data_IF_103054741595
#
_entry.id   IF_103054741595
#
_cell.length_a   1.000
_cell.length_b   1.000
_cell.length_c   1.000
_cell.angle_alpha   90.00
_cell.angle_beta   90.00
_cell.angle_gamma   90.00
#
_symmetry.space_group_name_H-M   'P 1'
#
loop_
_entity.id
_entity.type
_entity.pdbx_description
1 polymer ?
#
# COMPACT_ATOMS: atom_id res chain seq x y z
N UNK A 1 -9.58 -1.17 -19.21
CA UNK A 1 -9.49 -0.64 -17.55
C UNK A 1 -10.85 0.15 -17.08
N UNK A 2 -10.87 -0.08 -15.61
CA UNK A 2 -12.59 0.72 -15.61
C UNK A 2 -12.23 1.11 -14.18
N UNK A 3 -12.81 2.16 -13.32
CA UNK A 3 -12.73 2.67 -12.22
C UNK A 3 -14.64 2.76 -12.09
N UNK A 4 -14.62 2.75 -10.65
CA UNK A 4 -15.94 3.07 -10.32
C UNK A 4 -15.51 4.67 -10.13
N UNK A 5 -16.96 5.76 -10.43
CA UNK A 5 -17.02 6.77 -9.61
C UNK A 5 -18.13 7.20 -9.86
N UNK A 6 -18.67 8.40 -8.91
CA UNK A 6 -19.97 8.05 -8.77
C UNK A 6 -20.64 6.98 -8.59
N UNK A 7 -20.72 6.16 -8.52
CA UNK A 7 -21.21 4.69 -7.96
C UNK A 7 -21.08 3.85 -9.68
N UNK A 8 -20.56 4.13 -10.32
CA UNK A 8 -21.07 3.91 -11.80
C UNK A 8 -19.00 3.68 -12.41
N UNK A 9 -19.50 2.54 -13.60
CA UNK A 9 -18.09 2.32 -13.90
C UNK A 9 -17.76 3.24 -15.38
N UNK A 10 -16.70 3.80 -15.29
CA UNK A 10 -15.82 4.81 -16.18
C UNK A 10 -14.34 4.08 -16.46
N UNK A 11 -14.16 4.48 -17.47
CA UNK A 11 -12.48 3.89 -18.11
C UNK A 11 -11.66 5.06 -17.44
N UNK A 12 -10.85 4.08 -16.65
CA UNK A 12 -9.65 4.57 -15.47
C UNK A 12 -8.81 5.44 -16.03
N UNK A 13 -8.64 6.25 -15.47
CA UNK A 13 -7.62 7.22 -15.25
C UNK A 13 -5.92 6.98 -14.83
N UNK A 14 -5.32 7.76 -15.17
CA UNK A 14 -3.76 7.46 -14.18
C UNK A 14 -3.82 7.81 -12.98
N UNK A 15 -4.36 8.47 -12.08
CA UNK A 15 -5.22 8.32 -10.55
C UNK A 15 -6.48 7.58 -10.30
N UNK A 16 -6.15 6.64 -10.01
CA UNK A 16 -7.48 6.27 -10.17
C UNK A 16 -8.00 6.99 -8.30
N UNK A 17 -7.35 7.07 -7.73
CA UNK A 17 -7.91 7.75 -5.89
C UNK A 17 -8.51 8.80 -5.65
N UNK A 18 -8.15 9.81 -6.99
CA UNK A 18 -8.44 11.06 -7.29
C UNK A 18 -9.28 11.78 -8.10
N UNK A 19 -9.83 11.06 -8.58
CA UNK A 19 -11.44 10.84 -9.35
C UNK A 19 -12.32 10.79 -8.08
N UNK A 20 -11.93 10.60 -6.81
CA UNK A 20 -12.96 11.07 -6.22
C UNK A 20 -13.05 12.26 -5.17
N UNK A 21 -11.48 13.24 -5.47
CA UNK A 21 -12.13 14.23 -4.13
C UNK A 21 -10.72 15.45 -4.82
N UNK A 22 -11.40 16.38 -4.63
CA UNK A 22 -10.43 17.94 -4.83
C UNK A 22 -9.67 18.43 -6.08
N UNK A 23 -9.87 18.03 -7.21
CA UNK A 23 -9.33 18.34 -8.09
C UNK A 23 -7.33 19.32 -7.62
N UNK A 24 -6.91 18.48 -7.78
CA UNK A 24 -5.64 17.81 -8.22
C UNK A 24 -5.27 17.89 -9.25
N UNK A 25 -4.23 18.50 -9.91
CA UNK A 25 -4.13 18.43 -11.41
C UNK A 25 -3.47 16.36 -11.83
N UNK A 26 -4.93 15.88 -12.71
CA UNK A 26 -4.31 14.82 -13.09
C UNK A 26 -2.82 14.28 -13.44
N UNK A 27 -2.16 15.35 -13.53
CA UNK A 27 -0.46 15.22 -14.56
C UNK A 27 0.29 14.66 -12.70
N UNK A 28 0.12 14.75 -11.77
CA UNK A 28 1.24 14.84 -10.64
C UNK A 28 0.90 13.85 -9.49
N UNK A 29 -0.28 13.00 -10.48
CA UNK A 29 -0.64 12.21 -9.18
C UNK A 29 -0.74 10.48 -9.48
N UNK A 30 0.26 9.54 -9.28
CA UNK A 30 -0.08 8.09 -9.88
C UNK A 30 -0.19 7.02 -8.97
N UNK A 31 -1.30 6.58 -9.04
CA UNK A 31 -1.14 4.86 -8.27
C UNK A 31 -0.52 3.98 -9.24
N UNK A 32 -0.56 3.06 -8.21
CA UNK A 32 0.11 1.50 -9.05
C UNK A 32 -1.13 0.71 -10.05
N UNK A 33 -2.42 0.98 -9.91
CA UNK A 33 -3.43 0.40 -10.28
C UNK A 33 -3.39 0.40 -11.76
N UNK A 34 -3.29 1.32 -12.39
CA UNK A 34 -2.76 1.32 -13.83
C UNK A 34 -1.69 0.33 -14.05
N UNK A 35 -0.08 0.63 -13.91
CA UNK A 35 0.67 -0.21 -13.88
C UNK A 35 0.61 -1.91 -13.98
N UNK A 36 -0.36 -1.83 -12.57
CA UNK A 36 -0.92 -3.23 -12.50
C UNK A 36 -1.74 -4.04 -13.45
N UNK A 37 -2.79 -2.89 -13.98
CA UNK A 37 -3.49 -3.86 -14.68
C UNK A 37 -2.90 -4.22 -16.13
N UNK A 38 -2.18 -3.21 -16.66
CA UNK A 38 -1.24 -3.25 -17.32
C UNK A 38 -0.92 -4.15 -17.83
N UNK A 39 -0.04 -4.86 -16.71
CA UNK A 39 1.20 -5.86 -16.42
C UNK A 39 0.46 -6.98 -16.50
N UNK A 40 -1.22 -7.18 -15.58
CA UNK A 40 -2.06 -8.71 -15.61
C UNK A 40 -2.42 -8.62 -17.02
N UNK A 41 -2.99 -7.68 -18.02
CA UNK A 41 -3.30 -7.77 -19.14
C UNK A 41 -1.96 -8.25 -20.09
N UNK A 42 -0.58 -7.46 -20.08
CA UNK A 42 0.23 -7.91 -21.13
C UNK A 42 0.71 -9.07 -20.92
N UNK A 43 0.89 -9.53 -19.75
CA UNK A 43 0.60 -11.29 -19.04
C UNK A 43 -0.44 -12.07 -19.25
N UNK A 44 -1.27 -11.64 -19.74
CA UNK A 44 -2.64 -12.46 -20.32
C UNK A 44 -3.57 -13.02 -19.19
N UNK A 45 -3.41 -12.42 -18.11
CA UNK A 45 -3.81 -13.21 -16.51
C UNK A 45 -5.30 -12.32 -16.60
N UNK A 46 -5.39 -11.45 -17.44
CA UNK A 46 -6.86 -10.88 -17.54
C UNK A 46 -6.96 -10.06 -18.83
N UNK A 47 -7.91 -10.21 -19.09
CA UNK A 47 -8.64 -9.21 -20.40
C UNK A 47 -9.16 -8.19 -19.77
N UNK A 48 -9.64 -8.08 -18.87
CA UNK A 48 -10.18 -6.75 -18.37
C UNK A 48 -9.93 -6.37 -16.80
N UNK A 49 -10.02 -5.14 -15.86
CA UNK A 49 -9.12 -5.05 -15.07
C UNK A 49 -10.14 -3.65 -15.06
N UNK A 50 -11.07 -3.70 -13.64
CA UNK A 50 -12.04 -2.94 -13.06
C UNK A 50 -11.30 -2.46 -11.51
N UNK A 51 -11.47 -1.15 -11.03
CA UNK A 51 -10.59 -1.05 -9.76
C UNK A 51 -12.23 -0.07 -8.82
N UNK A 52 -12.25 -0.41 -7.45
CA UNK A 52 -13.30 -0.33 -6.79
C UNK A 52 -12.37 0.39 -5.79
N UNK A 53 -12.03 1.74 -5.22
CA UNK A 53 -11.14 2.55 -4.83
C UNK A 53 -11.95 2.30 -3.02
N UNK A 54 -10.82 1.71 -1.77
CA UNK A 54 -10.75 2.31 -0.51
C UNK A 54 -10.17 3.43 -0.19
N UNK A 55 -10.26 4.05 0.51
CA UNK A 55 -8.92 4.98 0.90
C UNK A 55 -9.07 5.09 2.94
N UNK A 56 -7.75 4.88 3.43
CA UNK A 56 -7.82 5.34 5.06
C UNK A 56 -6.23 5.80 5.04
N UNK A 57 -6.59 7.16 5.87
CA UNK A 57 -5.29 7.47 6.18
C UNK A 57 -4.81 6.75 7.21
N UNK A 58 -3.71 6.05 6.49
CA UNK A 58 -2.61 5.55 7.67
C UNK A 58 -2.05 6.07 8.55
N UNK A 59 -2.14 7.06 9.33
CA UNK A 59 -1.77 8.07 10.23
C UNK A 59 -2.07 7.32 11.84
N UNK A 60 -3.63 6.75 11.81
CA UNK A 60 -3.72 6.21 13.04
C UNK A 60 -2.72 4.57 13.62
N UNK A 61 -2.57 4.23 12.69
CA UNK A 61 -1.64 2.80 12.72
C UNK A 61 0.14 2.80 13.13
N UNK A 62 0.48 3.88 12.74
CA UNK A 62 2.30 3.83 12.50
C UNK A 62 2.25 4.60 14.21
N UNK A 63 1.84 5.85 14.36
CA UNK A 63 1.93 6.94 15.49
C UNK A 63 0.73 6.79 16.90
N UNK A 64 0.46 5.80 17.23
CA UNK A 64 0.02 5.65 18.27
C UNK A 64 0.69 6.26 19.78
N UNK A 65 2.03 5.85 19.49
CA UNK A 65 2.69 7.36 20.64
C UNK A 65 2.43 8.54 20.07
N UNK A 66 1.62 9.05 20.08
CA UNK A 66 1.25 10.61 20.73
C UNK A 66 1.05 11.10 21.53
N UNK A 67 0.94 12.28 22.07
CA UNK A 67 1.06 13.03 23.26
C UNK A 67 0.03 12.80 24.15
N UNK A 68 -1.38 11.94 23.20
CA UNK A 68 -2.99 11.42 23.14
C UNK A 68 -2.95 10.61 23.44
N UNK A 69 -2.15 9.36 23.67
CA UNK A 69 -2.29 8.09 24.51
C UNK A 69 -0.81 7.20 25.18
N UNK A 70 -0.44 7.97 26.17
CA UNK A 70 0.60 7.65 27.10
C UNK A 70 0.46 5.88 27.17
N UNK A 71 -0.65 5.20 27.48
CA UNK A 71 -0.71 3.90 27.71
C UNK A 71 -0.74 2.99 26.53
N UNK A 72 -0.70 3.80 24.66
CA UNK A 72 -0.63 2.60 24.06
C UNK A 72 0.29 1.47 23.65
N UNK A 73 -0.17 0.58 23.57
CA UNK A 73 0.61 -0.69 23.16
C UNK A 73 0.75 -0.04 21.28
N UNK A 74 2.09 -0.01 21.09
CA UNK A 74 2.30 0.33 19.91
C UNK A 74 1.62 0.21 18.74
N UNK A 75 0.52 0.61 17.86
CA UNK A 75 -0.24 -0.35 17.16
C UNK A 75 0.73 -1.03 16.29
N UNK A 76 1.70 -0.74 16.01
CA UNK A 76 2.71 -1.38 14.96
C UNK A 76 3.03 -3.06 15.12
N UNK A 77 2.78 -3.48 16.39
CA UNK A 77 2.73 -4.69 17.36
C UNK A 77 1.53 -5.57 17.15
N UNK A 78 0.62 -4.59 16.99
CA UNK A 78 -0.94 -5.62 16.59
C UNK A 78 -1.03 -5.60 15.01
N UNK A 79 -0.55 -5.01 14.32
CA UNK A 79 -1.08 -5.02 12.84
C UNK A 79 -1.04 -6.17 11.81
N UNK A 80 -0.60 -7.13 12.32
CA UNK A 80 -0.90 -8.49 12.10
C UNK A 80 -2.17 -8.87 12.30
N UNK A 81 -2.53 -9.44 13.54
CA UNK A 81 -4.06 -9.61 13.74
C UNK A 81 -5.10 -8.98 13.86
N UNK A 82 -4.72 -7.53 13.54
CA UNK A 82 -5.84 -6.28 13.29
C UNK A 82 -6.11 -6.16 11.17
N UNK A 83 -4.88 -6.14 10.90
CA UNK A 83 -4.83 -6.46 9.28
C UNK A 83 -5.76 -8.20 8.98
N UNK A 84 -5.26 -9.23 9.58
CA UNK A 84 -5.97 -10.26 9.38
C UNK A 84 -7.24 -10.20 9.63
N UNK A 85 -7.73 -9.96 10.63
CA UNK A 85 -9.46 -9.83 11.08
C UNK A 85 -9.74 -8.40 9.72
N UNK A 86 -9.37 -7.44 9.37
CA UNK A 86 -9.84 -6.42 8.54
C UNK A 86 -10.02 -7.69 7.18
N UNK A 87 -8.92 -8.46 6.96
CA UNK A 87 -9.17 -9.51 5.51
C UNK A 87 -10.06 -10.09 5.73
N UNK A 88 -10.05 -10.95 6.61
CA UNK A 88 -11.02 -12.26 7.08
C UNK A 88 -12.91 -10.99 6.81
N UNK A 89 -12.97 -10.11 7.51
CA UNK A 89 -13.96 -9.50 7.53
C UNK A 89 -14.60 -8.80 6.00
N UNK A 90 -13.27 -8.88 4.92
CA UNK A 90 -14.11 -8.75 3.76
C UNK A 90 -14.21 -9.25 3.05
N UNK A 91 -13.28 -10.59 3.28
CA UNK A 91 -13.86 -11.76 2.53
C UNK A 91 -15.21 -12.63 2.91
N UNK A 92 -15.57 -12.21 4.31
CA UNK A 92 -17.10 -12.48 4.35
C UNK A 92 -17.85 -12.08 4.13
N UNK A 93 -18.02 -10.44 4.13
CA UNK A 93 -19.01 -9.42 3.23
C UNK A 93 -18.73 -10.08 1.90
N UNK A 94 -17.70 -10.12 1.36
CA UNK A 94 -17.88 -10.82 -0.12
C UNK A 94 -17.70 -11.94 -0.61
N UNK A 95 -18.28 -12.87 0.35
CA UNK A 95 -18.01 -14.36 0.17
C UNK A 95 -19.05 -14.57 -0.96
N UNK A 96 -20.39 -13.90 -1.25
CA UNK A 96 -21.03 -14.89 -2.10
C UNK A 96 -20.63 -14.44 -3.40
N UNK A 97 -19.84 -13.32 -3.89
CA UNK A 97 -19.44 -13.02 -5.15
C UNK A 97 -17.89 -13.32 -5.56
N UNK A 98 -17.03 -13.46 -4.13
CA UNK A 98 -15.68 -13.78 -4.48
C UNK A 98 -15.18 -14.99 -3.19
N UNK A 99 -15.80 -16.07 -3.44
CA UNK A 99 -15.92 -16.98 -2.61
C UNK A 99 -13.97 -17.39 -2.13
N UNK A 100 -12.97 -17.07 -2.85
CA UNK A 100 -11.81 -17.08 -2.83
C UNK A 100 -10.69 -15.79 -3.05
N UNK A 101 -11.43 -14.48 -2.23
CA UNK A 101 -10.73 -13.16 -2.68
C UNK A 101 -9.73 -13.72 -2.60
N UNK A 102 -8.63 -13.14 -3.51
CA UNK A 102 -7.57 -13.02 -3.26
C UNK A 102 -7.10 -11.30 -2.61
N UNK A 103 -6.31 -11.43 -1.63
CA UNK A 103 -5.94 -10.19 -1.35
C UNK A 103 -4.48 -10.04 -1.64
N UNK A 104 -3.81 -8.94 -1.99
CA UNK A 104 -2.45 -8.73 -2.18
C UNK A 104 -2.24 -7.52 -1.20
N UNK A 105 -1.32 -7.50 -0.58
CA UNK A 105 -0.12 -6.39 0.56
C UNK A 105 1.06 -6.03 -0.24
N UNK A 106 1.34 -4.74 0.01
CA UNK A 106 2.74 -4.47 -0.01
C UNK A 106 3.11 -4.60 1.17
N UNK A 107 4.56 -5.15 1.42
CA UNK A 107 5.72 -4.97 2.01
C UNK A 107 6.40 -3.32 2.21
N UNK A 108 6.02 -2.89 3.15
CA UNK A 108 6.61 -1.36 2.96
C UNK A 108 8.07 -1.59 2.76
N UNK A 109 8.64 -0.14 2.28
CA UNK A 109 9.99 0.38 2.05
C UNK A 109 10.42 0.79 3.28
N UNK A 110 11.39 0.20 3.92
CA UNK A 110 12.13 0.50 5.28
C UNK A 110 13.32 1.80 5.09
N UNK A 111 13.66 1.88 4.29
CA UNK A 111 15.09 2.42 3.29
C UNK A 111 14.68 4.12 3.95
N UNK A 112 15.20 4.48 3.83
CA UNK A 112 14.91 6.46 4.53
C UNK A 112 13.85 6.79 4.40
N UNK A 113 12.75 5.97 5.30
CA UNK A 113 11.51 5.85 5.62
C UNK A 113 11.35 5.85 7.35
N UNK A 114 12.41 5.10 8.27
CA UNK A 114 12.55 4.93 9.44
C UNK A 114 12.59 6.22 10.63
N UNK A 115 13.31 7.01 9.97
CA UNK A 115 13.44 8.51 10.54
C UNK A 115 11.70 9.37 10.86
N UNK A 116 10.56 9.02 10.16
CA UNK A 116 9.69 9.45 10.09
C UNK A 116 8.38 8.37 10.55
N UNK A 117 8.90 7.55 10.24
CA UNK A 117 8.14 6.39 10.82
C UNK A 117 8.99 4.68 11.55
N UNK A 118 9.19 4.97 12.79
CA UNK A 118 10.01 4.73 13.65
C UNK A 118 10.12 2.94 13.89
N UNK A 119 8.60 2.58 14.09
CA UNK A 119 8.49 1.45 13.96
C UNK A 119 7.91 0.34 12.30
N UNK A 120 8.33 0.81 11.63
CA UNK A 120 8.08 0.43 9.64
C UNK A 120 8.74 -0.90 9.66
N UNK A 121 10.01 -0.96 10.44
CA UNK A 121 10.42 -2.13 9.92
C UNK A 121 9.51 -3.27 11.02
N UNK A 122 9.14 -3.20 12.18
CA UNK A 122 7.95 -3.64 12.93
C UNK A 122 6.54 -4.34 12.42
N UNK A 123 6.40 -3.34 11.54
CA UNK A 123 5.34 -3.43 10.47
C UNK A 123 5.63 -4.24 9.45
N UNK A 124 6.49 -4.06 8.92
CA UNK A 124 7.05 -4.70 7.72
C UNK A 124 6.87 -6.06 8.38
N UNK A 125 7.88 -6.57 9.50
CA UNK A 125 7.90 -7.93 9.72
C UNK A 125 6.69 -8.51 10.35
N UNK A 126 5.43 -7.85 10.76
CA UNK A 126 4.27 -8.26 11.14
C UNK A 126 3.93 -8.78 9.74
N UNK A 127 3.92 -7.53 8.84
CA UNK A 127 3.21 -7.93 7.30
C UNK A 127 3.93 -9.11 6.69
N UNK A 128 5.29 -9.36 6.55
CA UNK A 128 5.77 -10.60 6.18
C UNK A 128 5.47 -11.93 7.29
N UNK A 129 5.05 -12.00 8.45
CA UNK A 129 4.70 -12.86 8.99
C UNK A 129 3.33 -13.23 9.02
N UNK A 130 2.54 -12.33 8.08
CA UNK A 130 1.05 -13.10 7.84
C UNK A 130 0.78 -14.40 7.52
N UNK A 131 0.33 -15.31 7.44
CA UNK A 131 -0.43 -16.38 7.34
C UNK A 131 -1.52 -16.38 6.82
N UNK A 132 -2.03 -16.51 5.35
CA UNK A 132 -3.52 -16.04 5.24
C UNK A 132 -3.73 -16.89 3.26
N UNK A 133 -4.58 -17.77 3.38
CA UNK A 133 -4.81 -18.69 2.04
C UNK A 133 -5.34 -17.26 1.07
N UNK A 134 -4.84 -17.31 0.02
CA UNK A 134 -5.02 -16.71 -1.11
C UNK A 134 -4.30 -14.98 -0.93
N UNK A 135 -3.10 -14.98 -0.03
CA UNK A 135 -2.37 -13.75 0.65
C UNK A 135 -1.04 -13.57 -0.41
N UNK A 136 -1.10 -12.19 -1.41
CA UNK A 136 -0.17 -12.52 -2.18
C UNK A 136 0.80 -11.15 -1.27
N UNK A 137 2.27 -10.97 -1.59
CA UNK A 137 2.88 -9.82 -0.70
C UNK A 137 3.96 -9.46 -2.18
N UNK A 138 3.98 -7.92 -1.97
CA UNK A 138 4.79 -7.04 -2.60
C UNK A 138 5.80 -6.75 -2.29
N UNK A 139 7.01 -7.12 -2.40
CA UNK A 139 8.01 -5.89 -1.46
C UNK A 139 7.81 -4.55 -2.28
N UNK A 140 7.68 -3.51 -1.58
CA UNK A 140 8.46 -2.01 -2.24
C UNK A 140 9.53 -2.10 -1.60
N UNK A 141 10.97 -2.35 -0.92
CA UNK A 141 12.18 -2.16 -1.43
C UNK A 141 12.74 -1.86 -2.60
N UNK A 142 13.24 -0.73 -2.38
CA UNK A 142 13.73 -0.05 -3.64
C UNK A 142 13.17 0.36 -4.88
N UNK A 143 11.87 0.16 -4.35
CA UNK A 143 11.23 1.13 -5.58
C UNK A 143 11.42 2.21 -5.12
N UNK A 144 11.55 3.21 -6.43
CA UNK A 144 11.79 4.70 -6.09
C UNK A 144 11.01 5.55 -5.20
N UNK A 145 11.60 6.35 -4.18
CA UNK A 145 10.51 7.29 -3.51
C UNK A 145 10.93 8.36 -3.89
N UNK A 146 10.08 9.70 -3.96
CA UNK A 146 10.56 11.41 -4.10
C UNK A 146 10.69 11.70 -2.61
N UNK A 147 11.20 13.00 -2.01
CA UNK A 147 11.50 13.58 -0.92
C UNK A 147 10.99 14.67 -0.61
N UNK A 148 9.73 14.28 0.29
CA UNK A 148 9.05 15.51 1.10
C UNK A 148 9.96 16.20 2.57
N UNK A 149 9.54 17.78 2.57
CA UNK A 149 9.89 18.41 3.36
C UNK A 149 9.20 18.73 4.64
N UNK A 150 9.93 17.79 5.70
CA UNK A 150 9.31 17.39 7.02
C UNK A 150 9.82 18.90 7.89
N UNK A 151 10.61 19.62 7.97
CA UNK A 151 11.27 20.57 8.88
C UNK A 151 10.34 21.92 9.28
N UNK A 152 8.79 22.00 8.89
CA UNK A 152 7.43 22.22 9.29
C UNK A 152 7.04 21.61 10.27
N UNK A 153 7.40 20.41 10.73
CA UNK A 153 6.27 19.38 11.62
C UNK A 153 6.75 19.16 13.14
N UNK A 154 7.82 20.06 13.58
CA UNK A 154 8.31 20.04 14.79
C UNK A 154 7.40 19.82 15.76
N UNK A 155 6.00 20.13 15.52
CA UNK A 155 4.88 20.12 16.73
C UNK A 155 4.29 19.29 16.66
N UNK A 156 4.04 18.18 15.39
CA UNK A 156 3.14 17.04 15.27
C UNK A 156 4.05 15.61 15.59
N UNK A 157 4.97 15.96 15.50
CA UNK A 157 6.09 14.12 15.95
C UNK A 157 6.89 14.30 17.20
N UNK A 158 6.73 15.43 18.13
CA UNK A 158 7.28 15.98 18.91
C UNK A 158 8.49 15.13 20.47
N UNK A 159 8.52 14.23 19.75
CA UNK A 159 8.82 12.74 20.30
C UNK A 159 10.63 12.53 19.56
N UNK A 160 10.41 12.57 18.12
CA UNK A 160 11.31 12.54 17.26
C UNK A 160 12.46 13.80 16.37
N UNK A 161 12.50 15.22 16.68
CA UNK A 161 13.23 16.56 16.87
C UNK A 161 13.07 16.81 15.21
N UNK A 162 13.88 17.35 14.78
CA UNK A 162 14.05 17.95 13.57
C UNK A 162 14.14 16.61 12.33
N UNK A 163 12.80 16.48 11.67
CA UNK A 163 13.54 15.56 10.64
C UNK A 163 13.88 15.88 9.28
N UNK A 164 13.91 16.76 8.61
CA UNK A 164 14.27 17.55 7.34
C UNK A 164 13.85 16.68 6.14
N UNK A 165 14.36 16.90 5.11
CA UNK A 165 13.97 15.85 3.78
C UNK A 165 14.08 14.56 4.23
N UNK A 166 12.58 13.71 3.84
CA UNK A 166 12.93 12.27 3.86
C UNK A 166 12.03 12.04 2.47
N UNK A 167 12.68 10.91 2.22
CA UNK A 167 11.49 10.32 0.95
C UNK A 167 10.91 8.74 1.24
N UNK A 168 9.65 9.43 1.70
CA UNK A 168 8.25 8.62 2.45
C UNK A 168 7.41 8.13 1.69
N UNK A 169 7.14 8.82 0.21
CA UNK A 169 6.34 8.57 -1.19
C UNK A 169 7.09 7.91 -2.06
N UNK A 170 5.91 6.97 -2.94
CA UNK A 170 6.54 6.37 -4.03
C UNK A 170 6.25 7.44 -4.86
N UNK A 171 7.56 7.88 -5.71
CA UNK A 171 7.77 8.37 -6.96
C UNK A 171 6.52 7.81 -7.95
N UNK A 172 6.65 8.80 -9.42
CA UNK A 172 5.51 7.85 -10.66
C UNK A 172 6.50 6.62 -10.84
N UNK A 173 7.81 6.75 -10.86
CA UNK A 173 8.11 5.38 -11.29
C UNK A 173 8.25 4.16 -10.08
N UNK A 174 8.26 4.80 -8.86
CA UNK A 174 8.07 3.99 -7.34
C UNK A 174 6.70 3.05 -7.45
N UNK A 175 5.38 3.77 -8.01
CA UNK A 175 4.15 3.34 -8.29
C UNK A 175 4.39 2.76 -9.43
N UNK A 176 4.60 2.51 -10.22
CA UNK A 176 5.33 1.81 -11.35
C UNK A 176 5.82 0.57 -11.20
N UNK A 177 6.60 0.70 -10.14
CA UNK A 177 7.71 -0.30 -9.77
C UNK A 177 6.59 -1.52 -8.82
N UNK A 178 6.27 -0.72 -7.76
CA UNK A 178 4.36 -1.30 -6.66
C UNK A 178 3.74 -1.99 -8.03
N UNK A 179 2.91 -1.34 -8.89
CA UNK A 179 2.14 -2.00 -9.95
C UNK A 179 2.58 -3.44 -10.35
N UNK A 180 4.08 -2.86 -11.57
CA UNK A 180 4.70 -4.58 -11.77
C UNK A 180 4.75 -5.55 -10.71
N UNK A 181 5.68 -5.49 -9.38
CA UNK A 181 5.67 -6.05 -8.33
C UNK A 181 4.29 -7.02 -7.74
N UNK A 182 3.26 -6.51 -7.69
CA UNK A 182 1.79 -6.64 -7.63
C UNK A 182 1.70 -7.81 -8.73
N UNK A 183 1.36 -6.91 -9.68
CA UNK A 183 1.00 -7.93 -10.95
C UNK A 183 2.12 -9.16 -10.80
N UNK A 184 3.31 -9.60 -10.62
CA UNK A 184 3.95 -10.14 -10.86
C UNK A 184 3.92 -11.86 -9.71
N UNK A 185 3.57 -10.85 -8.44
CA UNK A 185 2.96 -11.55 -7.26
C UNK A 185 2.03 -12.52 -7.48
N UNK A 186 0.46 -11.54 -8.22
CA UNK A 186 -0.72 -12.13 -8.58
C UNK A 186 -0.48 -13.39 -9.47
N UNK A 187 0.37 -12.94 -10.47
CA UNK A 187 0.40 -13.89 -11.30
C UNK A 187 0.95 -15.24 -11.41
N UNK A 188 2.22 -15.32 -10.62
CA UNK A 188 2.65 -16.26 -9.84
C UNK A 188 2.06 -17.38 -9.03
N UNK A 189 0.86 -16.86 -8.81
CA UNK A 189 0.26 -18.13 -8.21
C UNK A 189 0.05 -18.89 -6.79
N UNK A 190 1.58 -18.12 -6.19
CA UNK A 190 1.82 -18.91 -5.08
C UNK A 190 1.57 -18.13 -4.02
N UNK A 191 1.22 -18.30 -2.69
CA UNK A 191 1.79 -17.57 -1.59
C UNK A 191 2.94 -17.69 -1.70
N UNK A 192 3.72 -16.40 -1.09
CA UNK A 192 5.09 -16.23 -0.59
C UNK A 192 6.03 -15.94 -1.60
N UNK A 193 6.51 -14.57 -1.38
CA UNK A 193 7.91 -14.28 -2.51
C UNK A 193 7.71 -14.12 -3.66
N UNK A 194 7.64 -12.82 -3.85
CA UNK A 194 8.79 -12.11 -5.66
C UNK A 194 9.47 -11.64 -4.98
N UNK A 195 10.71 -12.47 -4.70
CA UNK A 195 12.06 -11.20 -4.25
C UNK A 195 12.41 -10.73 -5.86
N UNK A 196 13.09 -9.83 -5.93
CA UNK A 196 13.72 -9.12 -7.35
C UNK A 196 14.62 -9.85 -7.68
N UNK A 197 14.82 -10.19 -9.15
CA UNK A 197 15.72 -11.23 -9.06
C UNK A 197 17.26 -10.40 -9.14
N UNK A 198 18.56 -10.50 -8.31
CA UNK A 198 19.76 -10.04 -8.22
C UNK A 198 20.06 -9.66 -6.79
N UNK A 199 19.09 -10.54 -5.90
CA UNK A 199 19.65 -10.08 -4.23
C UNK A 199 19.97 -11.46 -3.87
N UNK A 200 20.99 -12.14 -4.30
CA UNK A 200 21.62 -13.14 -3.27
C UNK A 200 22.91 -12.50 -3.21
#
# INVERSE_FOLDING_TARGET
>A
MWSIVNQSWAAAVRNVHDVSNKGAAPSSTTGPEIPFARALIAAGASQLVGFIQGEGDAMTIYNSISAWNPQGIPWAYQYNPLMTRLIATARAQLVQWHPLLPVAISLQAVTDRDRVFPLISVIRDQTQAMLMPNLVMADMEGCPLYSVDFSGFDGYLGIYGWVGWQSIHLSRSGQTCMGQRFAAAYTAGKPHFVTPPGSA
#
